data_IF_338644865108
#
_entry.id   IF_338644865108
#
_cell.length_a   1.000
_cell.length_b   1.000
_cell.length_c   1.000
_cell.angle_alpha   90.00
_cell.angle_beta   90.00
_cell.angle_gamma   90.00
#
_symmetry.space_group_name_H-M   'P 1'
#
loop_
_entity.id
_entity.type
_entity.pdbx_description
1 polymer ?
#
# COMPACT_ATOMS: atom_id res chain seq x y z
N UNK A 1 -15.54 -45.45 50.09
CA UNK A 1 -14.50 -45.47 49.16
C UNK A 1 -14.46 -44.73 48.44
N UNK A 2 -12.95 -43.72 48.31
CA UNK A 2 -12.49 -42.79 48.06
C UNK A 2 -12.28 -43.23 46.62
N UNK A 3 -12.76 -41.66 46.13
CA UNK A 3 -12.38 -40.79 44.81
C UNK A 3 -12.25 -39.35 44.91
N UNK A 4 -10.62 -39.06 44.86
CA UNK A 4 -10.16 -37.80 44.47
C UNK A 4 -10.10 -37.37 42.88
N UNK A 5 -10.87 -36.58 42.30
CA UNK A 5 -10.30 -36.06 40.97
C UNK A 5 -10.50 -34.93 41.11
N UNK A 6 -9.39 -34.10 41.10
CA UNK A 6 -8.63 -32.60 40.72
C UNK A 6 -9.13 -32.48 39.34
N UNK A 7 -9.84 -31.48 38.18
CA UNK A 7 -8.85 -31.18 37.47
C UNK A 7 -9.50 -29.78 37.53
N UNK A 8 -8.91 -29.40 37.08
CA UNK A 8 -8.55 -27.53 36.64
C UNK A 8 -8.72 -27.04 35.49
N UNK A 9 -8.92 -25.65 35.39
CA UNK A 9 -8.81 -25.05 34.08
C UNK A 9 -10.48 -24.64 33.27
N UNK A 10 -10.58 -23.64 33.79
CA UNK A 10 -11.18 -23.08 32.44
C UNK A 10 -11.47 -20.79 32.55
N UNK A 11 -10.36 -20.79 32.98
CA UNK A 11 -10.15 -19.05 32.44
C UNK A 11 -10.40 -18.66 30.72
N UNK A 12 -11.83 -18.52 30.89
CA UNK A 12 -11.72 -18.32 29.15
C UNK A 12 -11.56 -16.60 29.36
N UNK A 13 -10.36 -16.20 29.49
CA UNK A 13 -10.07 -14.79 29.01
C UNK A 13 -9.63 -14.49 27.58
N UNK A 14 -10.84 -14.35 27.33
CA UNK A 14 -11.14 -13.42 25.93
C UNK A 14 -10.28 -12.38 25.99
N UNK A 15 -9.06 -12.41 25.32
CA UNK A 15 -8.25 -11.61 24.24
C UNK A 15 -9.12 -10.82 23.40
N UNK A 16 -9.84 -9.74 23.87
CA UNK A 16 -10.96 -8.84 23.29
C UNK A 16 -8.77 -8.43 22.31
N UNK A 17 -8.52 -8.42 21.17
CA UNK A 17 -7.23 -7.51 20.89
C UNK A 17 -8.37 -6.74 20.03
N UNK A 18 -8.26 -5.42 20.66
CA UNK A 18 -8.82 -4.12 20.29
C UNK A 18 -7.62 -3.40 19.50
N UNK A 19 -8.07 -3.57 18.31
CA UNK A 19 -6.87 -3.18 17.18
C UNK A 19 -7.54 -1.54 17.04
N UNK A 20 -6.50 -0.90 18.39
CA UNK A 20 -6.88 0.72 18.41
C UNK A 20 -6.54 1.06 16.29
N UNK A 21 -7.65 1.53 16.26
CA UNK A 21 -6.93 2.36 14.79
C UNK A 21 -6.11 3.37 14.86
N UNK A 22 -5.00 3.42 13.89
CA UNK A 22 -4.60 4.41 13.59
C UNK A 22 -4.91 5.13 13.51
N UNK A 23 -4.71 6.79 14.43
CA UNK A 23 -5.46 7.94 14.32
C UNK A 23 -4.32 8.53 13.35
N UNK A 24 -4.69 9.36 12.17
CA UNK A 24 -3.77 10.26 11.55
C UNK A 24 -3.40 11.19 12.23
N UNK A 25 -2.50 11.32 12.46
CA UNK A 25 -1.21 12.38 13.32
C UNK A 25 -1.17 13.32 12.38
N UNK A 26 -1.08 14.84 12.21
CA UNK A 26 -0.27 15.76 11.55
C UNK A 26 1.36 15.72 11.50
N UNK A 27 2.15 15.13 12.70
CA UNK A 27 3.74 14.57 12.31
C UNK A 27 3.82 13.45 11.40
N UNK A 28 2.91 12.48 10.77
CA UNK A 28 3.05 11.94 9.72
C UNK A 28 3.09 12.92 8.08
N UNK A 29 2.70 13.99 8.43
CA UNK A 29 3.59 15.06 7.44
C UNK A 29 4.24 15.69 7.04
N UNK A 30 5.08 15.40 8.74
CA UNK A 30 6.85 15.61 8.43
C UNK A 30 7.94 14.56 8.49
N UNK A 31 6.64 13.21 8.59
CA UNK A 31 7.87 11.89 8.68
C UNK A 31 7.14 10.82 7.41
N UNK A 32 7.21 10.97 6.30
CA UNK A 32 6.28 10.52 5.59
C UNK A 32 6.24 9.21 5.16
N UNK A 33 7.49 8.28 5.87
CA UNK A 33 7.89 7.00 5.87
C UNK A 33 8.05 6.38 7.36
N UNK A 34 7.26 6.58 8.55
CA UNK A 34 7.34 6.10 9.69
C UNK A 34 6.50 5.44 9.64
N UNK A 35 5.26 5.15 9.19
CA UNK A 35 3.84 4.36 9.15
C UNK A 35 3.47 4.32 8.25
N UNK A 36 4.18 4.18 6.75
CA UNK A 36 3.25 3.96 5.64
C UNK A 36 2.46 2.99 5.19
N UNK A 37 3.07 1.63 6.06
CA UNK A 37 2.97 0.33 6.12
C UNK A 37 1.65 -0.17 6.93
N UNK A 38 1.50 0.78 7.86
CA UNK A 38 0.17 0.30 8.86
C UNK A 38 -1.13 1.05 8.50
N UNK A 39 -0.88 1.80 7.66
CA UNK A 39 -2.17 2.68 7.38
C UNK A 39 -3.34 2.26 6.10
N UNK A 40 -4.31 2.25 6.66
CA UNK A 40 -5.60 1.37 5.04
C UNK A 40 -5.84 2.68 4.65
N UNK A 41 -5.88 2.79 3.20
CA UNK A 41 -6.07 3.45 2.79
C UNK A 41 -7.31 4.82 2.47
N UNK A 42 -8.05 4.36 3.57
CA UNK A 42 -8.97 5.43 4.00
C UNK A 42 -8.27 6.65 4.98
N UNK A 43 -7.56 5.59 5.84
CA UNK A 43 -6.00 6.52 7.10
C UNK A 43 -5.31 7.35 5.80
N UNK A 44 -4.92 6.62 5.07
CA UNK A 44 -3.98 7.62 4.11
C UNK A 44 -4.47 8.60 3.84
N UNK A 45 -5.65 8.70 2.72
CA UNK A 45 -6.54 9.80 2.32
C UNK A 45 -6.87 10.72 3.45
N UNK A 46 -7.15 10.34 5.10
CA UNK A 46 -7.27 11.64 5.84
C UNK A 46 -6.12 11.60 6.46
N UNK A 47 -4.73 11.67 6.28
CA UNK A 47 -3.46 12.20 6.18
C UNK A 47 -3.11 12.96 5.45
N UNK A 48 -3.30 12.52 3.58
CA UNK A 48 -3.46 13.62 2.94
C UNK A 48 -4.39 14.78 2.93
N UNK A 49 -5.33 14.72 3.48
CA UNK A 49 -6.24 15.73 3.97
C UNK A 49 -5.65 16.84 4.69
N UNK A 50 -5.16 16.29 5.58
CA UNK A 50 -4.47 17.42 6.50
C UNK A 50 -2.95 17.54 6.33
N UNK A 51 -2.24 17.35 5.35
CA UNK A 51 -0.81 18.03 5.07
C UNK A 51 -1.13 19.03 4.25
N UNK A 52 0.09 20.15 5.18
CA UNK A 52 -0.67 21.31 4.41
C UNK A 52 0.89 21.38 2.61
N UNK A 53 1.64 20.45 2.94
CA UNK A 53 2.68 20.23 1.42
C UNK A 53 2.30 19.73 0.42
N UNK A 54 2.13 19.92 -0.12
CA UNK A 54 1.20 19.55 -1.52
C UNK A 54 1.84 17.82 -2.14
N UNK A 55 3.59 17.89 -1.90
CA UNK A 55 4.32 16.77 -2.28
C UNK A 55 3.98 15.94 -1.44
N UNK A 56 3.60 15.81 -0.10
CA UNK A 56 3.48 14.71 0.51
C UNK A 56 2.34 14.45 0.72
N UNK A 57 1.11 15.71 0.88
CA UNK A 57 -0.34 14.89 0.91
C UNK A 57 -0.52 14.16 -0.51
N UNK A 58 0.47 14.38 -1.78
CA UNK A 58 -0.22 14.03 -3.32
C UNK A 58 0.79 12.10 -2.60
N UNK A 59 1.53 11.81 -2.08
CA UNK A 59 2.30 10.71 -1.69
C UNK A 59 1.08 9.84 -0.60
N UNK A 60 0.66 10.26 0.12
CA UNK A 60 -0.39 10.23 1.22
C UNK A 60 -1.49 9.51 -0.26
N UNK A 61 -2.03 10.37 -0.59
CA UNK A 61 -3.03 9.99 -1.83
C UNK A 61 -2.45 8.77 -2.46
N UNK A 62 -1.37 8.83 -3.53
CA UNK A 62 -0.97 7.85 -4.35
C UNK A 62 -0.77 6.50 -3.62
N UNK A 63 -0.16 6.46 -2.75
CA UNK A 63 -0.34 5.15 -1.39
C UNK A 63 -1.38 4.57 -1.41
N UNK A 64 -2.57 5.56 -0.91
CA UNK A 64 -4.00 5.12 -0.61
C UNK A 64 -4.84 4.52 -1.96
N UNK A 65 -4.02 4.73 -3.46
CA UNK A 65 -4.60 4.67 -4.10
C UNK A 65 -4.12 3.74 -5.09
N UNK A 66 -2.88 3.23 -4.79
CA UNK A 66 -2.53 2.12 -5.01
C UNK A 66 -2.46 0.95 -4.74
N UNK A 67 -3.13 1.10 -2.98
CA UNK A 67 -2.66 0.41 -2.34
C UNK A 67 -4.42 -0.30 -2.75
N UNK A 68 -5.68 0.47 -3.10
CA UNK A 68 -6.86 0.14 -3.42
C UNK A 68 -6.67 -0.64 -5.07
N UNK A 69 -6.06 -0.42 -5.64
CA UNK A 69 -6.00 -0.76 -7.19
C UNK A 69 -5.38 -2.35 -7.02
N UNK A 70 -4.23 -2.64 -6.07
CA UNK A 70 -3.70 -3.59 -5.84
C UNK A 70 -4.78 -4.99 -4.89
N UNK A 71 -5.91 -4.43 -4.49
CA UNK A 71 -7.05 -4.98 -3.97
C UNK A 71 -7.94 -5.73 -5.01
N UNK A 72 -8.04 -4.66 -6.03
CA UNK A 72 -9.15 -4.85 -7.05
C UNK A 72 -8.55 -6.30 -7.87
N UNK A 73 -7.22 -5.97 -8.22
CA UNK A 73 -5.97 -7.30 -8.77
C UNK A 73 -6.33 -8.75 -7.65
N UNK A 74 -6.34 -8.67 -6.43
CA UNK A 74 -6.54 -9.44 -5.44
C UNK A 74 -7.80 -10.03 -5.87
N UNK A 75 -8.93 -9.54 -5.65
CA UNK A 75 -10.63 -9.55 -5.77
C UNK A 75 -10.65 -10.35 -7.12
N UNK A 76 -10.23 -9.75 -8.50
CA UNK A 76 -10.38 -11.03 -9.80
C UNK A 76 -9.47 -11.69 -9.96
N UNK A 77 -8.41 -12.01 -9.30
CA UNK A 77 -7.55 -13.12 -9.50
C UNK A 77 -7.96 -14.02 -8.80
N UNK A 78 -9.27 -14.04 -7.76
CA UNK A 78 -9.49 -14.78 -6.88
C UNK A 78 -11.35 -15.36 -7.91
N UNK A 79 -11.61 -14.54 -8.28
CA UNK A 79 -13.22 -14.92 -9.48
C UNK A 79 -12.35 -15.44 -10.46
N UNK A 80 -11.02 -15.45 -10.94
CA UNK A 80 -10.58 -15.88 -12.27
C UNK A 80 -10.02 -17.50 -11.92
N UNK A 81 -11.17 -18.48 -11.82
CA UNK A 81 -10.42 -19.52 -11.42
C UNK A 81 -10.08 -20.62 -12.29
N UNK A 82 -9.81 -20.61 -13.28
CA UNK A 82 -9.81 -21.24 -14.57
C UNK A 82 -9.07 -20.80 -15.56
N UNK A 83 -7.98 -19.96 -15.80
CA UNK A 83 -7.39 -19.13 -16.48
C UNK A 83 -5.87 -18.81 -16.01
N UNK A 84 -5.15 -18.65 -17.30
CA UNK A 84 -3.40 -18.22 -16.95
C UNK A 84 -3.70 -16.40 -15.85
N UNK A 85 -2.86 -16.84 -14.91
CA UNK A 85 -2.85 -15.82 -14.12
C UNK A 85 -1.72 -14.58 -14.34
N UNK A 86 -2.33 -14.03 -15.66
CA UNK A 86 -1.57 -12.44 -15.77
C UNK A 86 -1.67 -11.60 -14.79
N UNK A 87 -2.81 -11.59 -14.06
CA UNK A 87 -3.31 -10.64 -12.71
C UNK A 87 -2.60 -10.59 -11.57
N UNK A 88 -2.21 -11.94 -11.55
CA UNK A 88 -1.27 -12.45 -10.54
C UNK A 88 0.32 -11.89 -10.04
N UNK A 89 0.53 -11.96 -12.34
CA UNK A 89 1.69 -11.42 -12.02
C UNK A 89 2.12 -10.20 -12.10
N UNK A 90 1.04 -9.27 -13.05
CA UNK A 90 0.43 -7.79 -12.77
C UNK A 90 0.84 -7.63 -11.59
N UNK A 91 -0.20 -7.95 -10.15
CA UNK A 91 0.10 -7.50 -9.01
C UNK A 91 1.93 -7.46 -8.47
N UNK A 92 2.28 -8.56 -8.74
CA UNK A 92 3.53 -8.86 -7.98
C UNK A 92 4.47 -8.22 -8.50
N UNK A 93 4.20 -7.82 -10.01
CA UNK A 93 4.85 -6.96 -10.27
C UNK A 93 5.17 -4.96 -9.43
N UNK A 94 3.89 -4.97 -9.97
CA UNK A 94 3.35 -3.49 -9.11
C UNK A 94 3.87 -3.69 -7.67
N UNK A 95 3.64 -4.09 -6.66
CA UNK A 95 4.23 -3.89 -5.44
C UNK A 95 5.65 -4.16 -5.54
N UNK A 96 6.55 -5.01 -6.18
CA UNK A 96 7.93 -5.30 -6.06
C UNK A 96 8.24 -3.62 -6.29
N UNK A 97 7.84 -2.89 -7.53
CA UNK A 97 8.21 -1.94 -8.07
C UNK A 97 8.45 -0.52 -7.55
N UNK A 98 6.48 -0.46 -6.81
CA UNK A 98 6.66 0.52 -5.62
C UNK A 98 7.41 0.21 -4.34
N UNK A 99 7.19 -0.85 -3.71
CA UNK A 99 8.39 -1.16 -2.72
C UNK A 99 9.47 -0.49 -2.61
N UNK A 100 10.39 -1.34 -4.07
CA UNK A 100 11.69 -0.86 -4.35
C UNK A 100 11.82 1.01 -4.24
N UNK A 101 10.87 1.83 -4.88
CA UNK A 101 10.58 3.09 -5.24
C UNK A 101 10.55 3.74 -3.56
N UNK A 102 9.87 3.31 -3.28
CA UNK A 102 9.75 3.83 -1.52
C UNK A 102 11.06 3.68 -0.91
N UNK A 103 11.48 2.58 -0.66
CA UNK A 103 13.12 2.47 0.15
C UNK A 103 13.77 3.15 -0.58
N UNK A 104 14.12 3.43 -1.74
CA UNK A 104 15.13 4.48 -2.52
C UNK A 104 14.73 5.95 -1.91
N UNK A 105 13.82 6.11 -2.22
CA UNK A 105 13.18 7.41 -1.81
C UNK A 105 13.36 7.64 -0.23
N UNK A 106 13.02 6.64 0.71
CA UNK A 106 12.90 7.05 1.92
C UNK A 106 14.30 7.70 2.10
N UNK A 107 15.59 6.52 2.06
CA UNK A 107 16.78 6.17 1.89
C UNK A 107 17.54 7.90 0.97
N UNK A 108 16.90 8.56 0.42
CA UNK A 108 16.92 9.61 -0.19
C UNK A 108 16.56 11.08 0.92
N UNK A 109 15.55 10.68 0.94
CA UNK A 109 14.69 12.01 2.60
C UNK A 109 15.47 11.73 3.61
N UNK A 110 15.80 10.72 3.84
CA UNK A 110 16.82 10.80 5.41
C UNK A 110 18.38 11.18 4.91
N UNK A 111 18.57 11.82 3.48
CA UNK A 111 19.93 11.99 3.45
C UNK A 111 19.62 13.48 2.48
N UNK A 112 18.67 14.35 3.38
CA UNK A 112 18.00 15.32 2.78
C UNK A 112 17.78 16.04 1.77
N UNK A 113 17.44 14.90 0.41
CA UNK A 113 17.13 14.53 -0.99
C UNK A 113 15.64 15.72 -1.12
N UNK A 114 15.64 16.73 -1.36
CA UNK A 114 14.23 17.52 -1.12
C UNK A 114 13.48 17.14 -2.31
N UNK A 115 14.03 16.02 -3.83
CA UNK A 115 13.37 15.69 -5.02
C UNK A 115 12.62 14.27 -4.74
N UNK A 116 13.26 13.66 -3.64
CA UNK A 116 13.10 11.89 -3.59
C UNK A 116 11.10 11.86 -3.44
N UNK A 117 10.64 12.97 -2.78
CA UNK A 117 9.10 12.80 -2.38
C UNK A 117 8.63 13.17 -3.89
N UNK A 118 8.93 13.63 -4.92
CA UNK A 118 8.47 14.14 -6.43
C UNK A 118 8.45 13.11 -7.41
N UNK A 119 10.05 12.37 -6.94
CA UNK A 119 10.66 11.41 -7.43
C UNK A 119 9.61 10.03 -7.64
N UNK A 120 9.13 10.26 -6.05
CA UNK A 120 8.55 8.57 -5.56
C UNK A 120 6.67 8.78 -6.12
N UNK A 121 6.29 10.34 -6.12
CA UNK A 121 4.61 10.47 -6.71
C UNK A 121 4.49 10.33 -7.99
N UNK A 122 5.49 10.76 -8.53
CA UNK A 122 6.03 9.91 -10.67
C UNK A 122 5.64 9.03 -10.54
N UNK A 123 6.44 7.82 -9.86
CA UNK A 123 6.88 6.51 -9.61
C UNK A 123 5.44 5.90 -9.54
N UNK A 124 4.31 6.46 -8.46
CA UNK A 124 3.14 6.35 -7.98
C UNK A 124 2.18 5.95 -9.53
N UNK A 125 2.48 7.66 -9.91
CA UNK A 125 1.34 8.10 -11.09
C UNK A 125 1.17 7.12 -12.22
N UNK A 126 2.53 6.52 -12.15
CA UNK A 126 2.75 5.88 -13.67
C UNK A 126 2.51 4.28 -13.21
N UNK A 127 2.77 3.78 -12.35
CA UNK A 127 2.47 2.75 -11.85
C UNK A 127 0.69 2.31 -11.79
N UNK A 128 -0.05 3.89 -11.10
CA UNK A 128 -1.41 3.54 -11.07
C UNK A 128 -1.85 3.77 -12.41
N UNK A 129 -1.67 4.79 -13.38
CA UNK A 129 -1.49 4.82 -14.83
C UNK A 129 -1.84 2.97 -15.24
N UNK A 130 -0.52 2.17 -15.59
CA UNK A 130 -0.34 0.92 -15.97
C UNK A 130 -1.77 0.23 -15.34
N UNK A 131 -1.30 -0.12 -13.89
CA UNK A 131 -2.49 -0.90 -13.29
C UNK A 131 -4.33 -0.70 -13.64
N UNK A 132 -4.18 0.56 -13.91
CA UNK A 132 -5.69 1.16 -14.41
C UNK A 132 -5.62 0.25 -15.95
N UNK A 133 -5.37 0.73 -16.75
CA UNK A 133 -5.20 -0.24 -17.29
C UNK A 133 -5.14 -1.62 -18.06
N UNK A 134 -4.46 -2.09 -16.75
CA UNK A 134 -4.61 -3.82 -16.74
C UNK A 134 -6.13 -4.15 -16.15
N UNK A 135 -6.01 -3.64 -15.45
CA UNK A 135 -7.70 -3.94 -14.70
C UNK A 135 -8.75 -3.69 -16.32
N UNK A 136 -8.29 -2.51 -16.78
CA UNK A 136 -9.40 -2.27 -17.79
C UNK A 136 -9.08 -3.16 -18.80
N UNK A 137 -8.25 -3.96 -19.19
CA UNK A 137 -7.56 -5.05 -20.23
C UNK A 137 -7.23 -4.57 -21.45
N UNK A 138 -6.37 -2.96 -20.94
CA UNK A 138 -5.82 -2.55 -22.22
C UNK A 138 -4.49 -3.06 -22.22
N UNK A 139 -4.35 -3.85 -22.08
CA UNK A 139 -2.69 -4.52 -21.97
C UNK A 139 -1.96 -3.71 -23.37
N UNK A 140 -1.91 -3.47 -24.22
CA UNK A 140 -1.13 -2.55 -25.34
C UNK A 140 -0.74 -1.73 -24.85
N UNK A 141 -1.63 -0.65 -24.05
CA UNK A 141 -1.68 0.89 -23.43
C UNK A 141 -0.84 0.32 -22.30
N UNK A 142 -1.03 -0.58 -21.36
CA UNK A 142 0.04 -0.87 -20.34
C UNK A 142 1.31 -1.31 -20.77
N UNK A 143 1.56 -2.00 -21.54
CA UNK A 143 3.00 -2.17 -22.53
C UNK A 143 3.89 -1.03 -22.96
N UNK A 144 2.75 -0.18 -23.60
CA UNK A 144 3.26 1.52 -23.99
C UNK A 144 3.60 2.09 -22.97
N UNK A 145 3.09 2.46 -21.90
CA UNK A 145 3.26 2.86 -20.85
C UNK A 145 4.43 2.89 -19.86
N UNK A 146 4.69 1.45 -20.05
CA UNK A 146 5.98 0.55 -19.16
C UNK A 146 7.26 0.87 -20.15
N UNK A 147 7.46 0.74 -21.39
CA UNK A 147 8.39 1.16 -22.61
C UNK A 147 8.72 2.85 -22.22
N UNK A 148 8.38 3.49 -22.12
CA UNK A 148 8.44 4.78 -21.43
C UNK A 148 9.45 5.13 -20.84
N UNK A 149 10.35 5.60 -20.29
CA UNK A 149 11.33 5.99 -19.57
C UNK A 149 11.15 7.02 -18.60
N UNK A 150 10.82 7.02 -16.95
CA UNK A 150 10.54 7.97 -16.31
C UNK A 150 11.15 9.44 -16.60
N UNK A 151 11.23 10.12 -16.86
CA UNK A 151 12.71 11.26 -17.42
C UNK A 151 12.98 11.57 -15.88
N UNK A 152 14.17 12.20 -15.02
CA UNK A 152 14.20 12.14 -13.88
C UNK A 152 13.83 13.21 -13.31
#
# INVERSE_FOLDING_TARGET
MNFRILLILGVIGGLVITMSPAIADHKDCNNPFSHSADYTPHLMRQVAENCGESAIANLFYNRAYHAELLQKFQVINRLQTHQPNSDQAHYQTQRIFIALSEAFARRAWERGEKTAIAQLNSHYDRSIEIAEYQLKGYNVLAARTQAIPSNP
#
